data_IF_210190509041
#
_entry.id   IF_210190509041
#
_cell.length_a   1.000
_cell.length_b   1.000
_cell.length_c   1.000
_cell.angle_alpha   90.00
_cell.angle_beta   90.00
_cell.angle_gamma   90.00
#
_symmetry.space_group_name_H-M   'P 1'
#
loop_
_entity.id
_entity.type
_entity.pdbx_description
1 polymer ?
#
# COMPACT_ATOMS: atom_id res chain seq x y z
N UNK A 1 1.20 -13.56 2.14
CA UNK A 1 0.21 -12.16 2.16
C UNK A 1 -1.15 -12.48 3.28
N UNK A 2 -1.74 -13.26 2.26
CA UNK A 2 -3.71 -14.06 2.60
C UNK A 2 -3.66 -14.40 4.06
N UNK A 3 -2.23 -15.45 4.21
CA UNK A 3 -2.44 -15.86 5.39
C UNK A 3 -1.06 -15.37 6.35
N UNK A 4 -0.77 -14.54 6.70
CA UNK A 4 -0.22 -13.62 7.18
C UNK A 4 -0.67 -12.83 8.54
N UNK A 5 -0.11 -13.43 9.49
CA UNK A 5 -0.69 -13.19 10.82
C UNK A 5 -0.08 -12.31 11.80
N UNK A 6 -0.20 -10.90 12.00
CA UNK A 6 0.25 -10.22 12.94
C UNK A 6 -0.50 -9.22 13.82
N UNK A 7 -0.27 -8.63 14.38
CA UNK A 7 -0.66 -7.73 15.48
C UNK A 7 -1.20 -6.00 14.37
N UNK A 8 -2.63 -6.04 13.92
CA UNK A 8 -2.57 -4.97 13.18
C UNK A 8 -2.44 -3.42 13.77
N UNK A 9 -2.79 -3.72 15.15
CA UNK A 9 -2.21 -2.13 15.89
C UNK A 9 -0.60 -2.01 16.02
N UNK A 10 0.20 -2.58 16.01
CA UNK A 10 1.51 -2.29 15.55
C UNK A 10 1.62 -2.07 14.27
N UNK A 11 1.08 -2.04 12.74
CA UNK A 11 1.44 -1.86 11.63
C UNK A 11 1.48 -0.07 11.39
N UNK A 12 2.40 0.31 10.96
CA UNK A 12 2.50 1.47 10.80
C UNK A 12 2.32 2.48 9.63
N UNK A 13 2.71 1.74 8.37
CA UNK A 13 2.07 1.66 7.20
C UNK A 13 2.01 0.48 6.43
N UNK A 14 1.95 0.02 5.34
CA UNK A 14 1.37 -0.81 3.88
C UNK A 14 1.76 -0.14 2.72
N UNK A 15 2.21 -0.71 1.37
CA UNK A 15 2.45 -0.73 0.68
C UNK A 15 2.14 -1.62 -0.92
N UNK A 16 1.21 -1.57 -1.35
CA UNK A 16 1.42 -2.29 -2.83
C UNK A 16 1.76 -1.61 -3.73
N UNK A 17 2.96 -1.97 -4.29
CA UNK A 17 3.38 -1.66 -5.74
C UNK A 17 3.42 -2.58 -6.90
N UNK A 18 1.83 -1.93 -7.77
CA UNK A 18 2.16 -3.05 -8.43
C UNK A 18 2.61 -2.41 -9.78
N UNK A 19 3.77 -3.23 -10.79
CA UNK A 19 4.35 -2.73 -11.74
C UNK A 19 3.62 -3.70 -12.73
N UNK A 20 3.51 -2.79 -14.35
CA UNK A 20 3.46 -3.65 -15.58
C UNK A 20 4.66 -3.96 -16.24
N UNK A 21 4.50 -5.20 -16.90
CA UNK A 21 5.11 -5.63 -17.77
C UNK A 21 5.58 -5.20 -19.19
N UNK A 22 6.54 -4.65 -19.86
CA UNK A 22 7.66 -4.86 -19.43
C UNK A 22 8.12 -3.56 -17.88
N UNK A 23 9.35 -4.34 -17.06
CA UNK A 23 9.38 -3.15 -16.30
C UNK A 23 10.46 -1.99 -16.55
N UNK A 24 10.47 -1.76 -17.90
CA UNK A 24 11.59 -1.19 -18.78
C UNK A 24 10.76 0.03 -19.43
N UNK A 25 9.16 0.23 -19.19
CA UNK A 25 8.28 1.15 -19.47
C UNK A 25 8.13 2.18 -18.19
N UNK A 26 8.58 1.37 -16.77
CA UNK A 26 8.36 2.16 -15.62
C UNK A 26 6.97 2.20 -15.58
N UNK A 27 5.99 2.06 -15.88
CA UNK A 27 4.61 1.69 -15.78
C UNK A 27 3.81 1.44 -14.28
N UNK A 28 3.62 1.68 -13.08
CA UNK A 28 3.12 1.64 -12.10
C UNK A 28 2.19 2.57 -11.15
N UNK A 29 1.30 1.44 -10.85
CA UNK A 29 0.56 2.06 -9.49
C UNK A 29 0.53 1.67 -8.19
N UNK A 30 1.14 2.43 -6.94
CA UNK A 30 1.82 2.66 -6.13
C UNK A 30 0.37 2.42 -5.67
N UNK A 31 -0.29 1.97 -4.41
CA UNK A 31 -1.42 1.79 -3.60
C UNK A 31 -1.15 1.40 -1.65
N UNK A 32 -1.09 2.69 -1.11
CA UNK A 32 -0.43 2.87 0.17
C UNK A 32 -1.31 3.82 1.43
N UNK A 33 -0.81 3.25 2.12
CA UNK A 33 -1.43 3.67 3.77
C UNK A 33 -0.80 4.03 4.50
N UNK A 34 -0.55 5.40 5.17
CA UNK A 34 -0.43 5.31 6.53
C UNK A 34 -1.05 5.40 7.83
N UNK A 35 -0.77 5.13 8.74
CA UNK A 35 -1.29 4.99 10.03
C UNK A 35 -1.56 6.47 10.57
N UNK A 36 -0.87 7.21 10.71
CA UNK A 36 -0.91 8.66 11.02
C UNK A 36 -1.23 9.40 9.93
N UNK A 37 -1.73 9.40 8.83
CA UNK A 37 -1.87 10.16 7.50
C UNK A 37 -1.15 10.18 6.76
N UNK A 38 -1.29 10.36 5.26
CA UNK A 38 -0.48 10.33 4.11
C UNK A 38 -0.42 12.31 4.22
N UNK A 39 1.20 12.78 3.99
CA UNK A 39 1.19 14.16 3.86
C UNK A 39 0.76 14.35 2.64
N UNK A 40 -0.31 15.48 2.86
CA UNK A 40 -0.99 16.24 1.63
C UNK A 40 -0.55 17.61 2.40
N UNK A 41 0.41 18.03 1.62
CA UNK A 41 1.45 19.50 2.04
C UNK A 41 1.51 19.18 3.65
N UNK A 42 0.70 20.37 4.53
CA UNK A 42 1.42 20.53 5.91
C UNK A 42 0.14 19.53 6.62
N UNK A 43 -0.65 19.50 5.70
CA UNK A 43 -1.89 18.26 6.10
C UNK A 43 -1.75 16.90 6.27
N UNK A 44 -1.70 15.57 7.50
CA UNK A 44 -1.79 14.70 7.36
C UNK A 44 -3.63 14.29 6.73
N UNK A 45 -3.59 13.58 6.05
CA UNK A 45 -4.71 13.29 5.53
C UNK A 45 -4.94 11.22 5.57
N UNK A 46 -6.44 10.71 6.18
CA UNK A 46 -6.51 10.03 6.85
C UNK A 46 -6.93 9.15 5.20
N UNK A 47 -7.00 7.78 5.47
CA UNK A 47 -7.59 6.75 4.71
C UNK A 47 -6.41 6.20 3.47
N UNK A 48 -6.97 5.66 2.46
CA UNK A 48 -5.77 5.17 1.61
C UNK A 48 -5.45 5.99 0.18
N UNK A 49 -4.49 6.15 0.27
CA UNK A 49 -3.82 6.86 -0.92
C UNK A 49 -3.14 5.63 -2.21
N UNK A 50 -3.20 6.67 -3.34
CA UNK A 50 -2.15 5.53 -4.29
C UNK A 50 -1.16 6.67 -5.41
N UNK A 51 -0.23 6.13 -5.63
CA UNK A 51 0.31 6.95 -6.75
C UNK A 51 0.53 6.32 -8.08
N UNK A 52 0.91 6.85 -8.78
CA UNK A 52 1.22 6.70 -10.39
C UNK A 52 2.42 7.12 -11.07
N UNK A 53 2.49 6.12 -12.19
CA UNK A 53 3.47 6.58 -13.17
C UNK A 53 3.71 6.38 -14.37
N UNK A 54 3.33 6.71 -15.51
CA UNK A 54 2.96 6.44 -17.16
C UNK A 54 1.98 6.04 -17.08
N UNK A 55 0.90 6.30 -16.52
CA UNK A 55 -0.29 5.40 -16.62
C UNK A 55 -0.76 6.43 -17.37
N UNK A 56 -1.98 5.97 -17.63
CA UNK A 56 -3.18 7.10 -18.68
C UNK A 56 -4.12 7.68 -17.42
N UNK A 57 -4.53 8.38 -17.81
CA UNK A 57 -5.35 9.73 -17.39
C UNK A 57 -6.85 8.27 -17.04
N UNK A 58 -7.33 7.75 -18.06
CA UNK A 58 -8.32 6.72 -17.95
C UNK A 58 -8.39 5.59 -16.57
N UNK A 59 -7.24 5.19 -17.28
CA UNK A 59 -6.41 4.22 -16.15
C UNK A 59 -6.45 4.77 -14.78
N UNK A 60 -6.13 5.50 -14.46
CA UNK A 60 -6.11 6.00 -12.94
C UNK A 60 -7.78 6.71 -12.45
N UNK A 61 -8.10 6.84 -13.23
CA UNK A 61 -10.10 7.43 -13.01
C UNK A 61 -10.79 6.24 -12.98
N UNK A 62 -10.39 4.85 -13.61
CA UNK A 62 -10.56 3.32 -13.23
C UNK A 62 -10.19 2.39 -11.56
N UNK A 63 -8.58 3.29 -11.59
CA UNK A 63 -8.31 2.58 -10.14
C UNK A 63 -9.27 3.38 -9.22
N UNK A 64 -9.21 4.67 -9.51
CA UNK A 64 -9.59 5.61 -8.21
C UNK A 64 -11.17 5.28 -7.90
N UNK A 65 -12.07 4.72 -8.81
CA UNK A 65 -13.08 4.31 -8.83
C UNK A 65 -12.89 3.15 -7.79
N UNK A 66 -12.50 1.87 -8.48
CA UNK A 66 -12.37 0.94 -7.83
C UNK A 66 -11.76 1.08 -6.33
N UNK A 67 -10.92 1.90 -5.98
CA UNK A 67 -10.94 1.84 -4.48
C UNK A 67 -12.04 2.55 -3.96
N UNK A 68 -12.53 3.67 -4.30
CA UNK A 68 -13.70 4.63 -3.64
C UNK A 68 -14.94 3.72 -3.08
N UNK A 69 -15.11 2.60 -4.56
CA UNK A 69 -16.63 1.63 -4.36
C UNK A 69 -16.41 0.45 -3.67
N UNK A 70 -14.57 0.46 -3.10
CA UNK A 70 -14.15 -0.43 -2.45
C UNK A 70 -14.26 -0.10 -0.62
N UNK A 71 -14.00 0.93 -0.62
CA UNK A 71 -13.69 1.47 0.87
C UNK A 71 -14.00 2.89 1.37
N UNK A 72 -14.67 3.57 0.18
CA UNK A 72 -15.15 4.85 0.17
C UNK A 72 -14.04 6.25 -0.06
N UNK A 73 -14.48 7.03 0.75
CA UNK A 73 -13.64 8.52 0.65
C UNK A 73 -14.08 9.30 -0.02
N UNK A 74 -13.69 10.31 -0.15
CA UNK A 74 -13.61 11.69 -1.03
C UNK A 74 -12.34 11.49 -1.59
N UNK A 75 -12.52 11.60 -3.31
CA UNK A 75 -10.98 11.87 -4.23
C UNK A 75 -10.62 12.57 -4.46
N UNK A 76 -9.34 12.87 -4.13
CA UNK A 76 -8.49 14.10 -4.35
C UNK A 76 -7.32 14.11 -4.95
N UNK A 77 -6.83 14.89 -6.39
CA UNK A 77 -5.84 14.09 -6.58
C UNK A 77 -5.00 15.75 -6.42
N UNK A 78 -3.37 15.29 -6.82
CA UNK A 78 -2.59 16.43 -6.61
C UNK A 78 -1.05 15.62 -7.09
N UNK A 79 -0.90 16.18 -8.35
CA UNK A 79 0.03 15.46 -9.23
C UNK A 79 0.01 14.02 -9.49
N UNK A 80 0.86 13.47 -9.05
CA UNK A 80 0.37 11.89 -9.81
C UNK A 80 0.23 11.10 -8.37
N UNK A 81 -0.14 11.56 -7.61
CA UNK A 81 -1.29 10.85 -6.38
C UNK A 81 -2.55 11.43 -6.27
N UNK A 82 -3.23 10.33 -5.83
CA UNK A 82 -4.67 10.34 -5.64
C UNK A 82 -4.97 9.95 -3.71
N UNK A 83 -5.38 10.85 -3.48
CA UNK A 83 -5.95 10.64 -2.24
C UNK A 83 -7.89 9.96 -1.93
N UNK A 84 -7.51 9.09 -1.47
CA UNK A 84 -9.51 9.00 -0.98
C UNK A 84 -9.30 9.35 0.63
N UNK A 85 -9.87 10.38 0.89
CA UNK A 85 -9.79 10.96 2.03
C UNK A 85 -11.08 10.33 2.66
N UNK A 86 -10.83 10.10 4.62
CA UNK A 86 -11.56 9.19 5.41
C UNK A 86 -12.10 7.70 4.62
N UNK A 87 -11.61 7.47 3.59
CA UNK A 87 -11.76 5.97 3.17
C UNK A 87 -11.13 5.25 4.63
N UNK A 88 -12.34 3.96 3.77
CA UNK A 88 -11.65 3.08 5.28
C UNK A 88 -10.17 2.29 5.22
N UNK A 89 -9.77 2.40 6.61
CA UNK A 89 -8.46 2.22 7.02
C UNK A 89 -8.23 0.75 6.94
N UNK A 90 -7.30 -0.33 6.62
CA UNK A 90 -7.18 -1.50 6.91
C UNK A 90 -5.60 -1.78 6.98
N UNK A 91 -5.36 -3.05 7.69
CA UNK A 91 -4.68 -3.51 8.24
C UNK A 91 -3.66 -5.26 8.17
N UNK A 92 -4.43 -5.56 8.14
CA UNK A 92 -4.46 -7.06 8.59
C UNK A 92 -3.62 -7.83 6.83
N UNK A 93 -3.22 -8.43 7.51
CA UNK A 93 -2.51 -9.53 6.01
C UNK A 93 -3.95 -9.39 5.33
N UNK A 94 -4.53 -10.38 5.61
CA UNK A 94 -5.98 -10.55 4.90
C UNK A 94 -6.34 -9.94 3.67
N UNK A 95 -6.84 -8.79 4.38
CA UNK A 95 -7.37 -7.37 3.56
C UNK A 95 -6.25 -6.52 2.92
N UNK A 96 -4.92 -6.25 3.14
CA UNK A 96 -4.03 -5.81 2.38
C UNK A 96 -3.27 -7.01 1.15
N UNK A 97 -3.37 -7.78 1.59
CA UNK A 97 -3.02 -9.36 0.63
C UNK A 97 -4.70 -9.78 -0.64
N UNK A 98 -5.38 -9.21 0.16
CA UNK A 98 -6.80 -9.77 -0.91
C UNK A 98 -6.78 -8.00 -1.77
N UNK A 99 -6.86 -6.85 -1.41
CA UNK A 99 -6.42 -5.69 -2.25
C UNK A 99 -5.49 -5.83 -3.26
N UNK A 100 -4.43 -6.48 -2.83
CA UNK A 100 -2.80 -6.91 -3.83
C UNK A 100 -3.31 -7.68 -4.61
N UNK A 101 -4.15 -8.69 -4.64
CA UNK A 101 -4.62 -9.73 -5.69
C UNK A 101 -5.76 -9.04 -6.80
N UNK A 102 -6.29 -8.16 -5.78
CA UNK A 102 -7.95 -7.44 -7.04
C UNK A 102 -6.55 -6.31 -7.72
N UNK A 103 -5.84 -5.83 -7.29
CA UNK A 103 -4.75 -4.90 -8.10
C UNK A 103 -4.58 -5.41 -8.98
N UNK A 104 -3.74 -6.87 -8.96
CA UNK A 104 -2.52 -7.46 -9.69
C UNK A 104 -3.68 -7.83 -10.99
N UNK A 105 -5.03 -8.51 -10.76
CA UNK A 105 -5.96 -9.18 -11.48
C UNK A 105 -6.60 -7.93 -12.02
N UNK A 106 -6.92 -7.11 -11.65
CA UNK A 106 -7.77 -5.78 -12.91
C UNK A 106 -7.10 -5.23 -13.51
N UNK A 107 -6.12 -4.79 -12.91
CA UNK A 107 -4.87 -3.70 -13.89
C UNK A 107 -3.69 -4.02 -14.37
N UNK A 108 -4.10 -5.22 -14.50
CA UNK A 108 -2.62 -6.71 -15.16
C UNK A 108 -1.34 -5.92 -14.37
N UNK A 109 -1.48 -6.16 -13.06
CA UNK A 109 -0.06 -5.69 -12.47
C UNK A 109 0.69 -7.12 -11.76
N UNK A 110 2.24 -6.53 -11.56
CA UNK A 110 2.79 -7.48 -10.73
C UNK A 110 3.13 -6.76 -9.18
N UNK A 111 2.47 -7.35 -8.27
CA UNK A 111 2.58 -6.97 -7.16
C UNK A 111 3.55 -6.68 -6.12
N UNK A 112 4.09 -5.95 -5.17
CA UNK A 112 4.96 -6.25 -4.21
C UNK A 112 4.75 -5.73 -3.00
N UNK A 113 4.43 -6.43 -1.69
CA UNK A 113 3.91 -5.91 -0.64
C UNK A 113 5.04 -5.37 0.43
N UNK A 114 4.66 -4.65 0.76
CA UNK A 114 5.77 -4.02 1.68
C UNK A 114 4.99 -3.54 3.22
N UNK A 115 5.25 -3.56 4.26
CA UNK A 115 4.50 -3.47 5.53
C UNK A 115 5.65 -3.10 6.47
N UNK A 116 5.70 -1.76 7.46
CA UNK A 116 6.44 -1.31 8.13
C UNK A 116 5.79 -1.61 9.56
N UNK A 117 6.13 -2.21 10.53
CA UNK A 117 5.80 -2.01 11.85
C UNK A 117 6.60 -1.73 13.11
N UNK A 118 5.54 -0.95 14.10
CA UNK A 118 6.50 -0.37 15.38
C UNK A 118 6.12 -1.43 16.60
N UNK A 119 7.70 -1.68 16.42
CA UNK A 119 8.09 -2.72 17.79
C UNK A 119 7.52 -4.16 17.58
N UNK A 120 7.92 -4.88 16.23
CA UNK A 120 7.61 -6.21 15.87
C UNK A 120 8.80 -6.83 16.74
N UNK A 121 8.53 -7.88 17.51
CA UNK A 121 9.93 -8.86 18.11
C UNK A 121 10.13 -10.19 16.92
N UNK A 122 11.34 -10.33 16.86
CA UNK A 122 11.75 -11.14 15.97
C UNK A 122 10.58 -12.70 16.31
N UNK A 123 10.57 -13.10 17.38
CA UNK A 123 9.63 -14.18 17.01
C UNK A 123 8.30 -13.64 16.88
N UNK A 124 7.34 -12.92 17.02
CA UNK A 124 6.80 -12.05 16.18
C UNK A 124 6.62 -12.06 14.19
N UNK A 125 7.43 -11.77 13.94
CA UNK A 125 7.82 -11.43 12.82
C UNK A 125 8.17 -13.24 12.18
N UNK A 126 8.91 -14.52 13.02
CA UNK A 126 8.86 -15.75 12.81
C UNK A 126 7.65 -16.22 12.42
N UNK A 127 6.73 -15.99 13.39
CA UNK A 127 5.19 -16.51 13.68
C UNK A 127 4.46 -15.80 12.39
N UNK A 128 4.61 -15.01 12.01
CA UNK A 128 3.64 -13.66 11.26
C UNK A 128 3.09 -14.46 9.59
N UNK A 129 4.56 -15.36 9.32
CA UNK A 129 4.13 -16.18 7.82
C UNK A 129 4.72 -14.66 6.61
N UNK A 130 4.77 -13.61 6.88
CA UNK A 130 5.44 -13.23 5.75
C UNK A 130 6.88 -13.58 5.59
N UNK A 131 7.36 -13.34 4.19
CA UNK A 131 8.80 -13.69 3.81
C UNK A 131 9.55 -13.27 4.84
N UNK A 132 10.32 -14.23 4.71
CA UNK A 132 12.02 -13.61 5.85
C UNK A 132 12.07 -12.02 5.07
N UNK A 133 12.06 -10.81 5.60
CA UNK A 133 12.60 -9.79 5.82
C UNK A 133 14.31 -9.58 4.92
N UNK A 134 14.57 -8.81 4.04
CA UNK A 134 15.88 -8.58 3.91
C UNK A 134 16.08 -7.55 5.07
N UNK A 135 16.63 -7.79 5.95
CA UNK A 135 17.39 -7.13 7.08
C UNK A 135 18.17 -5.98 6.71
N UNK A 136 17.24 -4.45 6.35
CA UNK A 136 18.28 -3.17 6.54
C UNK A 136 18.90 -3.32 7.74
N UNK A 137 20.50 -3.28 7.21
CA UNK A 137 20.94 -2.76 8.70
C UNK A 137 20.37 -1.70 9.61
N UNK A 138 20.04 -2.07 10.73
CA UNK A 138 20.38 -0.57 11.73
C UNK A 138 21.31 0.82 11.69
N UNK A 139 21.23 1.57 11.27
CA UNK A 139 22.39 2.46 11.21
C UNK A 139 22.49 3.28 12.70
N UNK A 140 23.67 3.35 13.07
CA UNK A 140 23.79 3.60 14.17
C UNK A 140 24.48 3.01 15.77
N UNK A 141 24.19 1.62 15.31
CA UNK A 141 25.27 0.90 16.47
C UNK A 141 26.90 0.75 16.02
N UNK A 142 27.56 1.74 16.02
CA UNK A 142 28.82 1.56 15.73
C UNK A 142 29.25 1.38 18.24
#
# INVERSE_FOLDING_TARGET
MLKAEYDPAKVLNWEIKGVKEPESEAIFIGTFMYRNGTPLDYTPIKGIAFYHNNVEKKEVDEVTKFLKDKFGGEPKEKGTRVFLENSKEIYTGKEIGQLAKEMESKFKLRGIISIEFKDITEEERKKSGLADAKLLPIPGKH
#
